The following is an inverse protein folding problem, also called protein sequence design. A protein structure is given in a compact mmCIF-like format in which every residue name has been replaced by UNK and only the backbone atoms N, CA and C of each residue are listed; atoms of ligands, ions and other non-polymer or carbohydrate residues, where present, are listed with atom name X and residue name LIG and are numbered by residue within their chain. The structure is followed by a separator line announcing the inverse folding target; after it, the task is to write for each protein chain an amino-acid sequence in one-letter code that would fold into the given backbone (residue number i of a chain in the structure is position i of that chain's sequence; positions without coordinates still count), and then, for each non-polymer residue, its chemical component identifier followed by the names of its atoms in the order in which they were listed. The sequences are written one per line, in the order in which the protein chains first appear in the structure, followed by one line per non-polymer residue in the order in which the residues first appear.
data_IF_833208787568
#
_entry.id   IF_833208787568
#
_cell.length_a   1.000
_cell.length_b   1.000
_cell.length_c   1.000
_cell.angle_alpha   90.00
_cell.angle_beta   90.00
_cell.angle_gamma   90.00
#
_symmetry.space_group_name_H-M   'P 1'
#
loop_
_entity.id
_entity.type
_entity.pdbx_description
1 polymer ?
#
# COMPACT_ATOMS: atom_id res chain seq x y z
N UNK A 1 8.35 -7.69 1.21
CA UNK A 1 8.02 -6.55 0.26
C UNK A 1 7.12 -5.61 1.10
N UNK A 2 7.66 -4.58 1.12
CA UNK A 2 7.16 -3.22 1.69
C UNK A 2 5.80 -2.92 1.35
N UNK A 3 5.97 -2.94 -0.21
CA UNK A 3 4.59 -2.60 -1.28
C UNK A 3 3.49 -3.29 -0.69
N UNK A 4 3.52 -4.41 -0.65
CA UNK A 4 2.66 -5.44 -0.45
C UNK A 4 2.45 -5.14 1.05
N UNK A 5 2.87 -5.30 2.28
CA UNK A 5 2.63 -4.86 3.01
C UNK A 5 2.08 -3.21 3.65
N UNK A 6 2.15 -2.90 2.67
CA UNK A 6 1.67 -1.30 3.28
C UNK A 6 0.12 -1.47 2.21
N UNK A 7 0.52 -2.17 1.89
CA UNK A 7 -1.38 -2.32 0.72
C UNK A 7 -2.23 -3.50 1.60
N UNK A 8 -1.45 -4.02 2.60
CA UNK A 8 -2.22 -4.76 3.43
C UNK A 8 -2.27 -4.38 5.27
N UNK A 9 -1.73 -3.46 5.17
CA UNK A 9 -2.27 -2.41 6.35
C UNK A 9 -2.98 -1.57 6.23
N UNK A 10 -3.11 -1.44 4.99
CA UNK A 10 -4.07 -0.17 5.02
C UNK A 10 -5.45 -0.83 4.11
N UNK A 11 -5.68 -1.63 3.64
CA UNK A 11 -6.48 -2.59 3.02
C UNK A 11 -7.90 -3.41 4.12
N UNK A 12 -6.51 -4.54 4.58
CA UNK A 12 -6.98 -5.01 5.15
C UNK A 12 -7.12 -5.13 6.74
N UNK A 13 -6.45 -4.59 7.04
CA UNK A 13 -6.23 -4.20 8.72
C UNK A 13 -6.58 -2.63 9.07
N UNK A 14 -6.49 -1.86 8.20
CA UNK A 14 -7.13 -0.88 8.08
C UNK A 14 -7.03 0.56 8.65
N UNK A 15 -5.47 0.49 8.97
CA UNK A 15 -4.34 1.80 9.24
C UNK A 15 -4.50 2.86 8.23
N UNK A 16 -4.53 3.93 8.72
CA UNK A 16 -4.55 5.35 8.16
C UNK A 16 -2.83 4.85 7.58
N UNK A 17 -2.44 5.94 6.12
CA UNK A 17 -1.32 6.35 5.94
C UNK A 17 -0.18 6.84 7.51
N UNK A 18 -1.15 7.95 7.95
CA UNK A 18 -0.03 8.06 9.11
C UNK A 18 0.37 6.74 10.15
N UNK A 19 -0.42 5.77 10.08
CA UNK A 19 -0.18 4.89 11.37
C UNK A 19 0.79 3.88 10.67
N UNK A 20 0.61 3.60 8.96
CA UNK A 20 1.46 3.15 8.70
C UNK A 20 2.69 3.82 8.71
N UNK A 21 3.17 4.67 7.95
CA UNK A 21 4.56 6.05 8.29
C UNK A 21 5.19 5.60 9.59
N UNK A 22 4.54 5.74 11.07
CA UNK A 22 4.63 5.64 11.90
C UNK A 22 5.10 3.91 12.26
N UNK A 23 4.35 3.32 11.53
CA UNK A 23 4.84 1.65 11.78
C UNK A 23 6.15 1.23 11.06
N UNK A 24 6.24 1.88 9.66
CA UNK A 24 7.30 1.40 9.09
C UNK A 24 8.49 2.60 9.17
N UNK A 25 8.25 3.43 9.90
CA UNK A 25 9.36 4.51 10.22
C UNK A 25 9.64 5.46 9.16
N UNK A 26 8.92 5.37 8.36
CA UNK A 26 9.21 6.45 6.55
C UNK A 26 8.26 7.34 6.84
N UNK A 27 8.21 8.49 6.06
CA UNK A 27 7.13 9.38 5.86
C UNK A 27 6.49 8.94 4.90
N UNK A 28 5.13 10.24 4.81
CA UNK A 28 3.66 9.78 4.24
C UNK A 28 4.23 9.96 2.75
N UNK A 29 4.65 10.37 2.52
CA UNK A 29 5.14 10.34 0.70
C UNK A 29 5.67 8.81 0.57
N UNK A 30 6.42 8.22 1.22
CA UNK A 30 7.04 6.72 1.15
C UNK A 30 6.00 5.89 1.10
N UNK A 31 4.83 6.00 2.33
CA UNK A 31 3.87 5.23 2.54
C UNK A 31 2.88 5.47 0.89
N UNK A 32 2.35 6.56 0.92
CA UNK A 32 1.78 6.56 -0.42
C UNK A 32 2.23 5.89 -1.76
N UNK A 33 3.70 6.49 -2.10
CA UNK A 33 4.28 5.47 -3.00
C UNK A 33 4.21 4.19 -3.13
N UNK A 34 4.29 3.15 -1.66
CA UNK A 34 4.33 2.13 -1.80
C UNK A 34 2.76 1.86 -2.13
N UNK A 35 1.94 2.14 -1.80
CA UNK A 35 0.44 2.50 -1.81
C UNK A 35 0.13 2.09 -2.86
N UNK A 36 0.42 3.15 -3.74
CA UNK A 36 -0.27 3.26 -4.86
C UNK A 36 0.36 2.47 -6.07
N UNK A 37 1.99 2.11 -5.80
CA UNK A 37 2.50 1.45 -6.52
C UNK A 37 1.80 -0.23 -6.85
N UNK A 38 1.08 -0.13 -5.02
CA UNK A 38 0.52 -1.91 -5.40
C UNK A 38 -0.68 -1.69 -5.99
N UNK A 39 -1.47 -0.57 -5.65
CA UNK A 39 -2.46 -0.67 -6.01
C UNK A 39 -2.39 -0.28 -7.50
N UNK A 40 -1.63 0.14 -8.14
CA UNK A 40 -1.79 -0.41 -9.92
C UNK A 40 -1.40 -1.31 -10.49
N UNK A 41 -0.49 -2.40 -9.59
CA UNK A 41 -0.36 -3.86 -9.83
C UNK A 41 -1.33 -4.45 -9.89
N UNK A 42 -2.35 -4.24 -8.62
CA UNK A 42 -3.34 -5.12 -8.82
C UNK A 42 -4.63 -4.62 -9.66
N UNK A 43 -4.36 -3.60 -10.07
CA UNK A 43 -5.33 -2.94 -10.81
C UNK A 43 -4.83 -3.47 -12.03
N UNK A 44 -3.65 -3.91 -12.35
CA UNK A 44 -3.46 -4.60 -13.51
C UNK A 44 -3.79 -5.78 -14.13
N UNK A 45 -3.29 -6.47 -12.87
CA UNK A 45 -3.77 -7.91 -12.87
C UNK A 45 -5.57 -8.46 -12.92
N UNK A 46 -6.22 -7.11 -12.51
CA UNK A 46 -7.61 -7.64 -12.16
C UNK A 46 -8.41 -7.29 -13.77
N UNK A 47 -7.78 -6.43 -14.57
CA UNK A 47 -8.05 -5.73 -15.90
C UNK A 47 -7.76 -6.91 -16.65
N UNK A 48 -6.59 -7.66 -16.75
CA UNK A 48 -6.10 -8.89 -17.21
C UNK A 48 -7.21 -9.85 -17.13
N UNK A 49 -7.68 -10.03 -15.84
CA UNK A 49 -8.69 -11.54 -15.44
C UNK A 49 -10.17 -10.93 -16.55
N UNK A 50 -10.71 -9.60 -16.52
CA UNK A 50 -11.37 -9.41 -17.32
C UNK A 50 -11.51 -9.56 -18.58
#
# INVERSE_FOLDING_TARGET
NKEWETFRLKVYEGYTFGEISANQGVDLSTVKSRYYAMVKRVRKEWDYLE
#
